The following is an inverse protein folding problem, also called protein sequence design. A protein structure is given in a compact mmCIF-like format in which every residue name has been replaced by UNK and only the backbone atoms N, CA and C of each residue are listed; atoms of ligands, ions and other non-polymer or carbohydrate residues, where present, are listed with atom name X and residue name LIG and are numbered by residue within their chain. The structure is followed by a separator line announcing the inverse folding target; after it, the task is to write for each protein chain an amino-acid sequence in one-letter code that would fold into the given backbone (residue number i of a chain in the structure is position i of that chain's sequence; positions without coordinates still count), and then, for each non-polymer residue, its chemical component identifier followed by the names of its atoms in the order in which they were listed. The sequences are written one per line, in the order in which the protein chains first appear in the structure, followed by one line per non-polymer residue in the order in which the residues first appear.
data_IF_127069028765
#
_entry.id   IF_127069028765
#
_cell.length_a   1.000
_cell.length_b   1.000
_cell.length_c   1.000
_cell.angle_alpha   90.00
_cell.angle_beta   90.00
_cell.angle_gamma   90.00
#
_symmetry.space_group_name_H-M   'P 1'
#
loop_
_entity.id
_entity.type
_entity.pdbx_description
1 polymer ?
#
# COMPACT_ATOMS: atom_id res chain seq x y z
N UNK A 1 51.73 1.01 1.22
CA UNK A 1 51.20 0.94 -0.01
C UNK A 1 50.05 1.31 -0.03
N UNK A 2 49.20 1.99 -0.95
CA UNK A 2 48.16 2.81 -0.81
C UNK A 2 46.92 1.92 -1.00
N UNK A 3 45.91 1.93 0.47
CA UNK A 3 44.82 0.78 0.29
C UNK A 3 44.17 0.89 -1.06
N UNK A 4 43.81 0.08 -1.30
CA UNK A 4 42.96 0.25 -3.20
C UNK A 4 41.63 0.64 -2.55
N UNK A 5 41.38 1.37 -3.37
CA UNK A 5 40.14 2.43 -3.19
C UNK A 5 38.52 1.41 -3.27
N UNK A 6 38.99 0.29 -3.64
CA UNK A 6 38.24 -0.83 -3.98
C UNK A 6 38.69 -2.11 -3.64
N UNK A 7 38.03 -3.25 -3.16
CA UNK A 7 37.89 -4.31 -2.73
C UNK A 7 37.20 -5.47 -3.73
N UNK A 8 38.00 -6.54 -4.44
CA UNK A 8 37.01 -7.59 -4.98
C UNK A 8 37.21 -8.73 -4.05
N UNK A 9 35.59 -9.35 -4.29
CA UNK A 9 35.60 -10.96 -3.57
C UNK A 9 34.42 -11.61 -4.54
N UNK A 10 35.08 -12.74 -4.31
CA UNK A 10 34.56 -14.16 -5.50
C UNK A 10 34.09 -15.06 -4.30
N UNK A 11 32.68 -15.42 -4.78
CA UNK A 11 32.44 -15.70 -3.32
C UNK A 11 31.29 -16.90 -4.13
N UNK A 12 31.65 -18.38 -3.76
CA UNK A 12 31.31 -19.59 -4.09
C UNK A 12 30.86 -20.31 -2.70
N UNK A 13 29.29 -20.14 -2.66
CA UNK A 13 29.10 -21.06 -1.24
C UNK A 13 27.63 -21.15 -1.59
N UNK A 14 26.69 -21.84 -0.81
CA UNK A 14 25.54 -22.74 -0.65
C UNK A 14 24.85 -21.34 0.31
N UNK A 15 24.03 -20.91 -0.22
CA UNK A 15 22.56 -19.85 0.52
C UNK A 15 21.78 -20.53 0.28
N UNK A 16 20.62 -20.84 1.42
CA UNK A 16 19.51 -21.47 1.85
C UNK A 16 18.91 -23.01 0.84
N UNK A 17 20.57 -23.52 0.59
CA UNK A 17 20.16 -24.59 0.04
C UNK A 17 20.53 -24.43 -1.52
N UNK A 18 20.76 -23.09 -2.26
CA UNK A 18 21.02 -23.05 -3.56
C UNK A 18 22.69 -22.69 -3.74
N UNK A 19 23.42 -23.27 -4.44
CA UNK A 19 24.80 -22.83 -5.24
C UNK A 19 25.07 -21.46 -5.58
N UNK A 20 25.72 -20.73 -5.21
CA UNK A 20 25.70 -19.37 -5.54
C UNK A 20 27.07 -19.23 -6.28
N UNK A 21 27.22 -18.43 -6.86
CA UNK A 21 28.62 -17.75 -7.45
C UNK A 21 28.50 -16.36 -7.55
N UNK A 22 29.19 -15.66 -7.11
CA UNK A 22 29.36 -14.11 -7.01
C UNK A 22 30.71 -13.33 -7.41
N UNK A 23 30.74 -12.51 -7.90
CA UNK A 23 31.72 -11.45 -8.17
C UNK A 23 31.31 -9.97 -7.61
N UNK A 24 31.95 -9.27 -6.61
CA UNK A 24 31.91 -8.64 -5.99
C UNK A 24 32.97 -7.55 -5.89
N UNK A 25 32.26 -6.26 -6.19
CA UNK A 25 33.17 -4.85 -6.63
C UNK A 25 32.76 -4.56 -4.83
N UNK A 26 33.53 -4.02 -3.88
CA UNK A 26 33.36 -3.45 -2.73
C UNK A 26 34.20 -2.41 -2.47
N UNK A 27 33.11 -0.53 -2.20
CA UNK A 27 33.88 0.24 -1.68
C UNK A 27 33.54 0.04 -0.12
N UNK A 28 34.30 0.46 0.78
CA UNK A 28 34.75 1.04 2.36
C UNK A 28 34.31 -0.80 2.68
N UNK A 29 34.42 -1.73 1.82
CA UNK A 29 34.28 -3.13 2.28
C UNK A 29 35.16 -3.86 2.01
N UNK A 30 35.33 -5.58 2.74
CA UNK A 30 35.88 -6.32 2.43
C UNK A 30 34.81 -7.82 2.38
N UNK A 31 35.12 -8.71 1.39
CA UNK A 31 34.69 -10.12 2.36
C UNK A 31 36.25 -11.00 3.00
N UNK A 32 35.44 -11.17 4.22
CA UNK A 32 36.12 -12.68 5.16
C UNK A 32 35.91 -13.82 4.67
N UNK A 33 36.69 -14.15 4.13
CA UNK A 33 36.91 -15.68 3.60
C UNK A 33 36.90 -16.73 4.96
N UNK A 34 37.31 -16.48 5.88
CA UNK A 34 37.27 -16.73 7.46
C UNK A 34 35.93 -17.06 7.70
N UNK A 35 35.92 -15.96 8.03
CA UNK A 35 33.89 -16.16 8.84
C UNK A 35 33.17 -16.54 8.02
N UNK A 36 33.30 -16.23 6.76
CA UNK A 36 32.33 -15.66 5.53
C UNK A 36 31.71 -14.87 5.98
N UNK A 37 31.93 -13.92 5.95
CA UNK A 37 31.19 -12.59 5.92
C UNK A 37 32.02 -10.67 5.67
N UNK A 38 30.89 -10.36 5.20
CA UNK A 38 30.90 -9.28 4.69
C UNK A 38 31.68 -8.04 5.84
N UNK A 39 32.59 -7.39 5.82
CA UNK A 39 33.11 -6.41 6.78
C UNK A 39 33.23 -4.92 6.20
N UNK A 40 32.42 -4.33 6.83
CA UNK A 40 32.71 -2.56 7.07
C UNK A 40 34.75 -2.42 7.16
N UNK A 41 35.26 -1.75 6.68
CA UNK A 41 36.22 -0.97 6.66
C UNK A 41 36.33 -0.16 7.74
N UNK A 42 35.73 1.04 7.59
CA UNK A 42 34.92 2.26 8.23
C UNK A 42 33.71 2.22 8.52
N UNK A 43 33.84 1.75 9.66
CA UNK A 43 32.65 2.03 10.51
C UNK A 43 31.47 3.08 10.53
N UNK A 44 32.13 4.41 10.39
CA UNK A 44 31.26 5.66 10.18
C UNK A 44 30.66 5.22 8.95
N UNK A 45 31.31 5.21 7.63
CA UNK A 45 30.96 5.53 6.68
C UNK A 45 30.14 4.35 6.10
N UNK A 46 29.57 4.62 4.88
CA UNK A 46 28.91 3.63 3.74
C UNK A 46 29.44 3.08 3.45
N UNK A 47 28.90 1.65 3.12
CA UNK A 47 29.52 0.51 2.43
C UNK A 47 28.93 0.69 1.39
N UNK A 48 29.50 -0.43 -0.10
CA UNK A 48 28.61 -0.16 -1.42
C UNK A 48 29.48 -1.64 -1.88
N UNK A 49 28.38 -2.20 -2.58
CA UNK A 49 28.71 -3.48 -3.06
C UNK A 49 28.63 -3.25 -4.55
N UNK A 50 29.25 -3.66 -5.33
CA UNK A 50 28.19 -4.35 -7.31
C UNK A 50 28.54 -5.40 -7.47
N UNK A 51 27.68 -6.49 -7.15
CA UNK A 51 27.79 -7.93 -7.16
C UNK A 51 26.86 -8.40 -8.64
N UNK A 52 28.01 -9.33 -9.56
CA UNK A 52 27.51 -10.03 -10.23
C UNK A 52 27.44 -11.30 -9.92
N UNK A 53 25.62 -11.81 -10.23
CA UNK A 53 25.50 -13.20 -9.81
C UNK A 53 26.14 -14.11 -10.98
N UNK A 54 26.42 -15.16 -10.91
CA UNK A 54 26.98 -16.33 -11.97
C UNK A 54 25.89 -17.91 -12.17
N UNK A 55 25.40 -17.77 -11.35
CA UNK A 55 24.61 -18.79 -10.37
C UNK A 55 23.79 -18.55 -9.41
N UNK A 56 22.64 -19.09 -9.12
CA UNK A 56 21.43 -19.25 -8.37
C UNK A 56 20.69 -17.90 -8.41
N UNK A 57 19.87 -18.09 -6.98
CA UNK A 57 19.31 -16.76 -7.43
C UNK A 57 19.61 -15.40 -6.55
N UNK A 58 18.72 -14.72 -6.79
CA UNK A 58 18.82 -13.15 -5.67
C UNK A 58 19.04 -13.40 -4.04
N UNK A 59 20.00 -12.67 -3.74
CA UNK A 59 20.11 -12.91 -2.38
C UNK A 59 18.83 -12.18 -1.65
N UNK A 60 17.99 -13.32 -0.59
CA UNK A 60 16.58 -13.66 0.45
C UNK A 60 15.58 -13.93 -0.72
N UNK A 61 15.28 -14.36 -1.96
CA UNK A 61 14.54 -14.73 -2.88
C UNK A 61 14.95 -16.47 -2.84
N UNK A 62 16.01 -16.82 -2.57
CA UNK A 62 16.05 -18.54 -2.24
C UNK A 62 15.06 -19.42 -1.75
N UNK A 63 14.19 -18.86 -0.87
CA UNK A 63 12.80 -19.34 -0.35
C UNK A 63 11.54 -19.29 -1.20
N UNK A 64 11.69 -18.43 -2.29
CA UNK A 64 10.76 -18.31 -3.27
C UNK A 64 10.28 -19.19 -4.52
N UNK A 65 11.67 -20.06 -4.12
CA UNK A 65 11.28 -21.24 -5.44
C UNK A 65 11.78 -20.77 -7.10
N UNK A 66 12.35 -19.51 -7.13
CA UNK A 66 12.79 -19.16 -8.77
C UNK A 66 14.59 -19.21 -8.47
N UNK A 67 15.12 -20.03 -8.61
CA UNK A 67 16.20 -20.88 -8.46
C UNK A 67 17.42 -20.27 -9.44
N UNK A 68 16.99 -19.42 -10.93
CA UNK A 68 17.51 -19.45 -12.11
C UNK A 68 17.33 -17.89 -12.25
N UNK A 69 16.99 -16.93 -11.25
CA UNK A 69 16.96 -15.38 -11.44
C UNK A 69 17.92 -14.90 -11.09
N UNK A 70 18.73 -14.38 -11.75
CA UNK A 70 20.66 -14.20 -11.42
C UNK A 70 20.35 -12.57 -11.81
N UNK A 71 21.38 -11.68 -11.76
CA UNK A 71 21.69 -10.25 -11.69
C UNK A 71 22.79 -9.74 -11.38
N UNK A 72 22.82 -8.37 -12.05
CA UNK A 72 23.50 -7.38 -11.57
C UNK A 72 23.18 -6.21 -10.45
N UNK A 73 23.38 -6.16 -9.29
CA UNK A 73 23.23 -5.63 -8.37
C UNK A 73 23.70 -5.15 -7.89
N UNK A 74 23.14 -3.41 -7.22
CA UNK A 74 24.17 -2.24 -6.51
C UNK A 74 23.54 -2.75 -5.03
N UNK A 75 24.29 -2.47 -3.97
CA UNK A 75 24.19 -2.72 -2.65
C UNK A 75 24.66 -1.85 -1.59
N UNK A 76 23.80 -1.50 -0.77
CA UNK A 76 24.50 -0.07 -0.09
C UNK A 76 24.21 -0.95 1.55
N UNK A 77 25.31 -0.86 2.53
CA UNK A 77 25.39 -1.06 3.84
C UNK A 77 25.61 0.43 4.54
N UNK A 78 24.63 0.86 6.04
CA UNK A 78 24.68 1.95 6.55
C UNK A 78 26.18 1.94 7.55
N UNK A 79 26.93 3.05 7.72
CA UNK A 79 27.74 3.39 8.24
C UNK A 79 27.53 4.65 9.99
N UNK A 80 27.94 3.79 10.97
CA UNK A 80 27.22 4.50 12.18
C UNK A 80 26.52 6.47 11.96
N UNK A 81 27.54 6.89 10.90
CA UNK A 81 26.81 8.22 10.51
C UNK A 81 25.76 8.65 9.83
N UNK A 82 25.36 7.08 9.25
CA UNK A 82 24.04 7.32 8.55
C UNK A 82 23.03 7.52 10.15
N UNK A 83 23.03 7.22 11.40
CA UNK A 83 22.97 6.96 12.34
C UNK A 83 21.87 8.26 13.00
N UNK A 84 21.63 9.23 13.78
CA UNK A 84 21.38 9.95 14.35
C UNK A 84 22.01 10.13 15.82
N UNK A 85 22.93 10.54 16.42
CA UNK A 85 23.39 10.37 18.01
C UNK A 85 22.39 10.00 18.45
N UNK A 86 22.11 8.37 19.63
CA UNK A 86 21.26 8.19 20.63
C UNK A 86 20.54 7.50 19.82
N UNK A 87 20.30 7.07 18.19
CA UNK A 87 19.78 5.92 17.63
C UNK A 87 20.63 4.66 17.78
N UNK A 88 19.61 3.55 18.67
CA UNK A 88 20.04 2.00 18.77
C UNK A 88 21.01 1.54 17.68
N UNK A 89 20.37 2.03 16.62
CA UNK A 89 20.82 1.60 15.26
C UNK A 89 22.58 1.38 15.09
N UNK A 90 22.69 2.95 15.90
CA UNK A 90 24.20 3.61 15.21
C UNK A 90 24.85 2.86 16.08
N UNK A 91 24.84 1.97 17.29
CA UNK A 91 25.66 1.55 18.28
C UNK A 91 25.81 0.22 17.88
N UNK A 92 24.39 -0.65 17.51
CA UNK A 92 24.81 -2.17 16.86
C UNK A 92 25.48 -1.99 15.28
N UNK A 93 25.41 -1.03 14.54
CA UNK A 93 26.29 -0.63 13.98
C UNK A 93 27.97 -0.74 14.01
N UNK A 94 28.14 -2.34 13.68
CA UNK A 94 29.59 -2.60 13.81
C UNK A 94 30.45 -3.05 12.76
N UNK A 95 31.12 -3.45 12.76
CA UNK A 95 32.39 -4.63 11.34
C UNK A 95 31.78 -5.04 10.64
N UNK A 96 30.71 -5.94 11.53
CA UNK A 96 30.12 -6.70 10.23
C UNK A 96 28.92 -6.30 9.72
N UNK A 97 28.88 -6.63 8.30
CA UNK A 97 27.35 -5.81 7.34
C UNK A 97 26.63 -7.46 7.61
N UNK A 98 25.84 -7.16 8.38
CA UNK A 98 24.32 -8.59 8.54
C UNK A 98 24.11 -8.47 10.17
N UNK A 99 23.31 -9.93 10.46
CA UNK A 99 22.94 -9.92 11.93
C UNK A 99 23.09 -10.90 11.81
N UNK A 100 23.30 -11.69 13.23
CA UNK A 100 23.18 -12.35 13.70
C UNK A 100 21.75 -12.80 14.56
N UNK A 101 21.33 -14.31 13.97
CA UNK A 101 19.62 -14.15 14.13
C UNK A 101 19.01 -15.09 15.27
N UNK A 102 17.90 -14.73 16.14
CA UNK A 102 17.71 -15.60 17.31
C UNK A 102 17.95 -17.34 17.13
N UNK A 103 17.85 -17.52 15.82
CA UNK A 103 18.07 -18.91 16.23
C UNK A 103 19.61 -19.38 15.52
N UNK A 104 21.28 -18.24 15.84
CA UNK A 104 22.18 -18.55 15.94
C UNK A 104 22.72 -18.36 14.13
N UNK A 105 21.43 -18.18 12.60
CA UNK A 105 21.96 -18.19 11.51
C UNK A 105 22.54 -16.54 11.44
N UNK A 106 23.56 -16.87 10.43
CA UNK A 106 24.14 -15.28 9.86
C UNK A 106 23.24 -14.54 8.53
N UNK A 107 22.51 -13.56 8.46
CA UNK A 107 21.91 -12.81 7.95
C UNK A 107 22.36 -11.56 7.05
N UNK A 108 22.86 -11.54 5.89
CA UNK A 108 23.54 -10.09 5.26
C UNK A 108 22.31 -9.78 4.46
N UNK A 109 21.73 -10.08 4.18
CA UNK A 109 20.71 -8.79 3.14
C UNK A 109 19.16 -8.92 3.51
N UNK A 110 18.75 -7.52 3.78
CA UNK A 110 17.49 -6.90 3.63
C UNK A 110 17.61 -5.77 4.14
N UNK A 111 16.62 -5.16 4.22
CA UNK A 111 16.40 -3.61 4.69
C UNK A 111 16.54 -3.05 6.38
N UNK A 112 17.01 -4.32 7.21
CA UNK A 112 16.81 -3.97 8.42
C UNK A 112 18.41 -4.63 8.87
N UNK A 113 19.03 -5.39 7.77
CA UNK A 113 20.04 -6.30 8.37
C UNK A 113 21.05 -5.79 7.91
N UNK A 114 21.83 -5.49 6.66
CA UNK A 114 23.17 -4.84 6.71
C UNK A 114 23.13 -5.03 4.98
N UNK A 115 23.06 -5.59 4.18
CA UNK A 115 23.03 -5.12 2.63
C UNK A 115 21.54 -4.89 2.41
N UNK A 116 21.25 -3.25 1.33
CA UNK A 116 20.25 -3.12 1.62
C UNK A 116 20.14 -2.67 -0.43
N UNK A 117 19.35 -3.41 -1.33
CA UNK A 117 19.23 -3.32 -2.57
C UNK A 117 19.14 -1.90 -2.60
N UNK A 118 19.79 -1.57 -3.58
CA UNK A 118 19.81 -0.02 -3.99
C UNK A 118 18.59 -0.44 -5.53
N UNK A 119 19.19 -0.85 -6.53
CA UNK A 119 19.15 -1.74 -8.13
C UNK A 119 19.15 -2.81 -8.41
N UNK A 120 18.70 -3.48 -9.30
CA UNK A 120 19.04 -4.68 -9.50
C UNK A 120 18.45 -4.51 -11.25
N UNK A 121 19.42 -5.66 -12.11
CA UNK A 121 18.90 -5.74 -13.32
C UNK A 121 19.09 -7.70 -13.42
N UNK A 122 17.43 -8.00 -13.31
CA UNK A 122 17.41 -9.38 -13.29
C UNK A 122 17.51 -10.30 -14.60
N UNK A 123 18.11 -11.15 -15.05
CA UNK A 123 18.10 -11.72 -16.32
C UNK A 123 16.71 -11.92 -16.95
N UNK A 124 15.93 -12.08 -16.64
CA UNK A 124 14.88 -11.92 -17.26
C UNK A 124 14.76 -10.50 -17.83
N UNK A 125 15.34 -9.35 -18.14
CA UNK A 125 15.63 -7.71 -18.60
C UNK A 125 14.53 -7.17 -17.55
N UNK A 126 14.38 -7.52 -16.26
CA UNK A 126 13.86 -6.60 -15.29
C UNK A 126 14.36 -5.76 -14.85
N UNK A 127 14.08 -4.49 -14.30
CA UNK A 127 14.61 -3.42 -13.71
C UNK A 127 14.16 -3.25 -12.66
N UNK A 128 14.72 -3.26 -11.62
CA UNK A 128 13.90 -3.04 -9.70
C UNK A 128 15.00 -2.30 -9.36
N UNK A 129 14.63 -1.15 -8.86
CA UNK A 129 14.84 0.17 -7.75
C UNK A 129 14.70 -0.62 -6.52
N UNK A 130 15.43 -0.94 -5.57
CA UNK A 130 15.70 -2.06 -4.64
C UNK A 130 15.16 -0.76 -3.30
N UNK A 131 14.77 -1.55 -1.77
CA UNK A 131 13.94 -0.79 -0.80
C UNK A 131 15.06 0.93 -0.47
N UNK A 132 15.88 0.52 -0.46
CA UNK A 132 17.12 2.02 -0.37
C UNK A 132 16.76 3.24 -1.00
N UNK A 133 15.89 2.96 -2.84
CA UNK A 133 15.63 3.79 -3.48
C UNK A 133 16.82 4.36 -4.33
N UNK A 134 17.04 4.93 -5.48
CA UNK A 134 17.62 5.62 -6.00
C UNK A 134 17.19 7.16 -5.99
N UNK A 135 17.77 7.78 -5.77
CA UNK A 135 17.44 9.56 -6.13
C UNK A 135 18.29 10.03 -7.08
N UNK A 136 17.07 10.27 -8.27
CA UNK A 136 18.27 10.53 -9.27
C UNK A 136 18.14 12.42 -8.80
N UNK A 137 18.16 12.85 -8.20
CA UNK A 137 18.24 14.50 -7.67
C UNK A 137 18.92 15.16 -9.29
N UNK A 138 17.94 15.15 -10.09
CA UNK A 138 17.80 16.19 -11.22
C UNK A 138 17.07 17.84 -10.74
N UNK A 139 18.13 18.29 -9.92
CA UNK A 139 17.39 20.26 -9.86
C UNK A 139 15.80 20.08 -9.64
N UNK A 140 15.20 19.34 -9.32
CA UNK A 140 14.09 19.76 -9.26
C UNK A 140 12.91 19.46 -10.75
N UNK A 141 13.85 19.15 -12.19
CA UNK A 141 12.87 19.04 -13.47
C UNK A 141 12.67 17.62 -14.02
N UNK A 142 12.63 16.80 -13.24
CA UNK A 142 12.33 15.53 -14.22
C UNK A 142 10.96 15.60 -14.21
N UNK A 143 10.73 15.10 -15.27
CA UNK A 143 9.35 15.37 -15.75
C UNK A 143 8.49 14.00 -15.10
N UNK A 144 9.10 13.33 -14.66
CA UNK A 144 7.99 12.03 -13.59
C UNK A 144 7.89 12.09 -12.32
N UNK A 145 7.01 12.44 -12.25
CA UNK A 145 5.84 12.46 -10.74
C UNK A 145 6.72 11.22 -10.31
N UNK A 146 7.76 10.96 -9.03
CA UNK A 146 8.13 9.72 -8.29
C UNK A 146 6.93 9.12 -7.83
N UNK A 147 6.36 8.00 -7.99
CA UNK A 147 5.46 7.26 -7.44
C UNK A 147 6.42 6.54 -6.06
N UNK A 148 6.20 6.42 -4.77
CA UNK A 148 6.81 6.09 -3.97
C UNK A 148 5.44 5.14 -3.33
N UNK A 149 5.99 3.38 -3.11
CA UNK A 149 4.92 2.55 -2.38
C UNK A 149 5.65 2.79 -0.91
N UNK A 150 5.60 3.43 -0.35
CA UNK A 150 5.89 3.65 1.60
C UNK A 150 4.61 2.93 1.90
N UNK A 151 4.89 2.27 3.10
CA UNK A 151 4.04 1.29 3.98
C UNK A 151 4.11 2.00 5.10
N UNK A 152 2.90 3.04 6.20
CA UNK A 152 3.23 3.43 6.85
C UNK A 152 3.23 2.35 8.06
N UNK A 153 4.04 1.88 8.66
CA UNK A 153 3.99 0.92 9.54
C UNK A 153 2.75 1.45 11.04
N UNK A 154 1.62 0.89 11.67
CA UNK A 154 0.52 1.36 12.57
C UNK A 154 1.14 1.80 14.03
N UNK A 155 1.26 2.58 14.59
CA UNK A 155 1.93 2.75 16.34
C UNK A 155 0.96 3.67 16.82
N UNK A 156 0.78 3.71 18.09
CA UNK A 156 -0.42 4.04 18.76
C UNK A 156 0.67 4.77 20.08
N UNK A 157 0.05 6.14 20.89
CA UNK A 157 0.17 6.57 21.80
C UNK A 157 -0.36 6.50 23.09
N UNK A 158 -1.19 5.40 23.00
CA UNK A 158 -2.25 4.83 24.24
C UNK A 158 -1.59 3.20 24.13
N UNK A 159 -0.71 3.08 25.20
CA UNK A 159 -0.39 1.84 25.11
C UNK A 159 -1.54 0.39 25.35
N UNK A 160 -2.11 0.80 25.96
CA UNK A 160 -3.46 -0.37 26.16
C UNK A 160 -4.64 -0.34 24.97
N UNK A 161 -3.91 0.25 24.07
CA UNK A 161 -5.38 -0.09 22.40
C UNK A 161 -5.16 -1.13 21.93
N UNK A 162 -5.91 -2.00 21.85
CA UNK A 162 -6.12 -3.46 20.38
C UNK A 162 -5.59 -3.07 19.47
N UNK A 163 -4.55 -4.13 19.73
CA UNK A 163 -3.40 -4.10 18.17
C UNK A 163 -4.44 -4.42 16.74
N UNK A 164 -5.26 -4.76 17.27
CA UNK A 164 -6.80 -4.77 15.73
C UNK A 164 -7.19 -3.74 15.18
N UNK A 165 -6.57 -2.47 15.69
CA UNK A 165 -7.59 -1.05 15.15
C UNK A 165 -6.44 -0.81 14.53
N UNK A 166 -4.92 -1.07 14.53
CA UNK A 166 -4.26 -0.76 13.71
C UNK A 166 -3.99 -1.33 11.95
N UNK A 167 -3.56 -0.52 11.24
CA UNK A 167 -3.47 -0.66 9.65
C UNK A 167 -2.41 -0.32 8.87
N UNK A 168 -2.07 -1.21 8.11
CA UNK A 168 -1.18 -0.69 6.72
C UNK A 168 -1.67 0.37 5.91
N UNK A 169 -1.10 1.84 5.90
CA UNK A 169 -1.44 2.69 4.50
C UNK A 169 -0.49 2.37 3.45
N UNK A 170 -0.93 1.87 2.27
CA UNK A 170 0.18 1.98 1.12
C UNK A 170 0.19 3.83 0.38
N UNK A 171 0.99 4.42 0.08
CA UNK A 171 0.73 5.53 -0.37
C UNK A 171 1.04 5.65 -2.14
N UNK A 172 0.34 6.20 -2.84
CA UNK A 172 0.11 6.88 -3.98
C UNK A 172 0.54 7.74 -4.41
N UNK A 173 0.99 8.94 -3.74
CA UNK A 173 1.34 10.09 -3.45
C UNK A 173 3.26 10.80 -4.44
N UNK A 174 3.09 11.78 -5.01
CA UNK A 174 4.54 12.23 -5.56
C UNK A 174 5.27 12.55 -4.60
N UNK A 175 6.56 11.60 -4.47
CA UNK A 175 7.82 12.05 -3.37
C UNK A 175 7.79 12.95 -2.66
N UNK A 176 7.52 14.52 -2.97
CA UNK A 176 7.71 16.09 -2.40
C UNK A 176 6.44 15.68 -1.21
N UNK A 177 5.64 14.97 -0.94
CA UNK A 177 4.57 14.52 -0.22
C UNK A 177 5.24 13.57 0.70
N UNK A 178 5.58 12.79 0.24
CA UNK A 178 6.47 11.68 1.39
C UNK A 178 7.14 12.15 2.11
N UNK A 179 8.13 13.42 1.59
CA UNK A 179 9.01 13.98 2.63
C UNK A 179 7.81 14.85 3.86
N UNK A 180 7.20 15.37 2.62
CA UNK A 180 6.08 16.52 3.65
C UNK A 180 5.03 15.43 5.00
N UNK A 181 5.38 14.35 4.68
CA UNK A 181 4.11 13.07 5.48
C UNK A 181 4.95 12.44 6.66
N UNK A 182 6.38 12.37 6.32
CA UNK A 182 7.10 11.76 7.19
C UNK A 182 8.16 12.69 7.65
N UNK A 183 8.51 13.81 7.20
CA UNK A 183 9.24 15.10 7.71
C UNK A 183 8.63 15.70 7.65
N UNK A 184 7.38 16.34 8.17
CA UNK A 184 6.46 17.53 8.57
C UNK A 184 7.57 18.59 8.84
N UNK A 185 8.07 19.27 7.92
CA UNK A 185 9.32 19.87 8.16
C UNK A 185 8.51 21.42 9.03
N UNK A 186 7.46 21.53 9.20
CA UNK A 186 6.72 22.71 9.65
C UNK A 186 5.49 21.94 10.49
N UNK A 187 5.65 21.28 11.55
CA UNK A 187 4.79 20.49 12.26
C UNK A 187 3.39 21.23 12.75
N UNK A 188 3.08 22.09 12.10
CA UNK A 188 1.85 23.22 12.54
C UNK A 188 0.75 23.38 11.43
N UNK A 189 1.07 22.48 10.14
CA UNK A 189 0.63 22.59 8.89
C UNK A 189 -0.49 21.19 9.17
N UNK A 190 -1.80 21.44 7.98
CA UNK A 190 -2.50 19.73 8.07
C UNK A 190 -1.59 19.47 7.04
N UNK A 191 -1.16 17.77 7.44
CA UNK A 191 -0.88 17.00 6.12
C UNK A 191 -2.43 16.67 5.38
N UNK A 192 -2.34 15.68 4.53
CA UNK A 192 -3.12 14.81 3.17
C UNK A 192 -2.85 13.91 2.93
N UNK A 193 -3.23 12.46 2.75
CA UNK A 193 -3.05 11.19 2.56
C UNK A 193 -3.95 11.06 1.18
N UNK A 194 -3.67 9.97 0.47
CA UNK A 194 -3.83 9.42 -0.84
C UNK A 194 -3.52 7.94 -0.85
N UNK A 195 -4.19 6.91 -0.66
CA UNK A 195 -3.62 5.50 -1.15
C UNK A 195 -4.43 4.46 -0.85
N UNK A 196 -4.00 3.64 -0.41
CA UNK A 196 -4.61 2.44 0.00
C UNK A 196 -4.24 1.87 1.24
N UNK A 197 -5.57 1.91 2.34
CA UNK A 197 -5.45 1.35 3.88
C UNK A 197 -6.00 -0.28 3.82
N UNK A 198 -5.52 -1.06 4.55
CA UNK A 198 -5.86 -2.57 5.08
C UNK A 198 -5.72 -2.88 6.09
N UNK A 199 -5.82 -3.58 7.15
CA UNK A 199 -6.11 -3.97 8.53
C UNK A 199 -5.09 -4.85 8.57
N UNK A 200 -4.34 -4.79 9.55
CA UNK A 200 -3.33 -6.49 9.81
C UNK A 200 -3.90 -7.86 9.81
N UNK A 201 -3.88 -8.62 9.17
CA UNK A 201 -4.11 -9.68 8.92
C UNK A 201 -3.34 -10.75 10.29
N UNK A 202 -4.46 -10.58 11.46
CA UNK A 202 -3.76 -11.39 12.63
C UNK A 202 -4.06 -12.86 12.60
N UNK A 203 -4.58 -13.33 11.01
CA UNK A 203 -5.02 -14.39 10.93
C UNK A 203 -4.55 -15.51 9.78
N UNK A 204 -2.81 -15.03 9.75
CA UNK A 204 -1.79 -15.14 8.34
C UNK A 204 -1.71 -16.36 8.52
N UNK A 205 -1.59 -17.09 9.24
CA UNK A 205 -0.64 -18.37 9.30
C UNK A 205 -1.93 -19.63 8.08
N UNK A 206 -1.23 -20.36 7.78
CA UNK A 206 -2.00 -21.80 7.23
C UNK A 206 -3.36 -22.28 7.38
N UNK A 207 -3.18 -22.40 8.41
CA UNK A 207 -4.15 -22.90 9.18
C UNK A 207 -5.17 -22.05 10.15
N UNK A 208 -4.77 -20.61 9.66
CA UNK A 208 -5.95 -19.54 10.73
C UNK A 208 -5.77 -19.03 11.82
N UNK A 209 -5.02 -19.62 12.84
CA UNK A 209 -4.56 -19.14 13.79
C UNK A 209 -3.90 -17.85 14.22
N UNK A 210 -4.39 -17.09 15.50
CA UNK A 210 -3.80 -15.94 15.48
C UNK A 210 -2.89 -15.53 15.69
N UNK A 211 -1.84 -14.70 15.23
CA UNK A 211 -0.34 -14.24 15.05
C UNK A 211 -0.32 -12.94 15.55
N UNK A 212 -0.32 -12.74 16.57
CA UNK A 212 0.04 -11.21 17.48
C UNK A 212 1.20 -10.39 16.80
N UNK A 213 2.13 -11.18 16.22
CA UNK A 213 3.27 -10.40 15.38
C UNK A 213 3.51 -10.50 13.44
N UNK A 214 2.21 -10.63 13.20
CA UNK A 214 1.59 -10.15 11.80
C UNK A 214 2.18 -9.14 11.68
N UNK A 215 2.95 -9.44 10.60
CA UNK A 215 3.23 -8.36 9.33
C UNK A 215 2.47 -8.33 8.08
N UNK A 216 1.65 -8.81 7.85
CA UNK A 216 0.82 -8.87 7.13
C UNK A 216 -0.45 -8.33 6.51
N UNK A 217 -1.11 -7.49 5.26
CA UNK A 217 -1.91 -6.74 5.11
C UNK A 217 -3.06 -7.67 4.59
N UNK A 218 -4.00 -7.53 5.52
CA UNK A 218 -5.60 -8.07 4.90
C UNK A 218 -6.26 -7.25 3.88
N UNK A 219 -5.91 -7.72 2.28
CA UNK A 219 -5.75 -7.12 1.30
C UNK A 219 -7.49 -7.45 0.47
N UNK A 220 -7.66 -8.31 1.20
CA UNK A 220 -9.59 -8.33 0.60
C UNK A 220 -10.07 -7.42 1.26
N UNK A 221 -9.71 -6.52 2.29
CA UNK A 221 -10.22 -5.77 3.43
C UNK A 221 -10.05 -4.70 2.93
N UNK A 222 -8.82 -4.53 2.07
CA UNK A 222 -8.49 -3.14 1.17
C UNK A 222 -9.36 -1.86 1.03
N UNK A 223 -8.96 -0.75 1.37
CA UNK A 223 -9.79 0.51 0.58
C UNK A 223 -8.83 1.32 0.28
N UNK A 224 -9.32 2.51 -0.81
CA UNK A 224 -9.16 3.23 -1.18
C UNK A 224 -9.25 4.54 -0.25
N UNK A 225 -8.68 5.85 0.45
CA UNK A 225 -8.75 6.46 1.24
C UNK A 225 -8.35 7.94 0.80
N UNK A 226 -8.86 8.75 1.22
CA UNK A 226 -8.12 10.31 1.15
C UNK A 226 -8.48 10.37 2.71
N UNK A 227 -7.26 10.97 3.51
CA UNK A 227 -7.18 11.04 5.04
C UNK A 227 -6.44 12.56 5.10
N UNK A 228 -6.86 13.02 6.20
CA UNK A 228 -6.35 14.67 6.64
C UNK A 228 -5.62 14.40 8.29
N UNK A 229 -4.29 14.48 8.40
CA UNK A 229 -3.83 14.92 9.70
C UNK A 229 -4.09 16.32 9.79
N UNK A 230 -4.39 16.71 10.99
CA UNK A 230 -4.60 17.93 11.91
C UNK A 230 -2.59 18.95 11.86
N UNK A 231 -2.91 20.11 11.81
CA UNK A 231 -1.80 20.76 12.12
C UNK A 231 -1.64 20.30 13.73
N UNK A 232 -0.12 20.37 14.44
CA UNK A 232 0.32 20.01 15.73
C UNK A 232 0.37 18.72 16.11
N UNK A 233 -0.39 17.74 15.20
CA UNK A 233 -0.81 16.14 15.39
C UNK A 233 0.92 15.92 14.67
N UNK A 234 1.23 13.93 15.52
CA UNK A 234 1.91 13.80 15.25
C UNK A 234 1.07 12.26 13.84
N UNK A 235 2.70 12.33 13.33
CA UNK A 235 1.67 11.05 11.71
C UNK A 235 1.57 10.21 11.98
N UNK A 236 1.13 9.43 13.27
CA UNK A 236 0.37 8.18 13.76
C UNK A 236 -0.96 7.98 12.66
N UNK A 237 -1.09 6.95 12.42
CA UNK A 237 -2.02 6.44 11.90
C UNK A 237 -3.49 7.05 12.21
N UNK A 238 -3.47 6.65 13.50
CA UNK A 238 -4.72 7.15 14.30
C UNK A 238 -5.19 8.42 14.56
N UNK A 239 -4.11 9.30 14.39
CA UNK A 239 -4.77 10.93 14.33
C UNK A 239 -5.26 11.10 12.77
N UNK A 240 -5.04 10.33 12.06
CA UNK A 240 -5.55 10.46 10.10
C UNK A 240 -7.51 10.81 10.62
N UNK A 241 -7.81 11.54 9.79
CA UNK A 241 -9.54 12.03 9.52
C UNK A 241 -9.61 11.53 8.26
N UNK A 242 -10.34 9.98 8.12
CA UNK A 242 -10.82 10.08 6.72
C UNK A 242 -12.12 10.90 6.38
N UNK A 243 -11.67 11.38 4.93
CA UNK A 243 -12.03 12.25 3.97
C UNK A 243 -12.87 11.45 3.15
N UNK A 244 -12.76 10.56 2.72
CA UNK A 244 -13.04 9.53 1.38
C UNK A 244 -12.61 8.09 1.92
N UNK A 245 -13.28 7.09 2.15
CA UNK A 245 -12.95 5.68 1.87
C UNK A 245 -13.90 5.48 1.31
N UNK A 246 -13.33 4.23 0.10
CA UNK A 246 -13.89 2.88 -1.07
C UNK A 246 -13.65 1.94 -0.47
N UNK A 247 -14.30 0.91 -0.09
CA UNK A 247 -14.20 -0.14 0.17
C UNK A 247 -13.82 -1.16 -0.65
N UNK A 248 -13.04 -2.67 -0.47
CA UNK A 248 -12.82 -3.66 -1.29
C UNK A 248 -14.05 -3.96 -2.13
N UNK A 249 -15.55 -3.91 -1.57
CA UNK A 249 -16.84 -4.20 -1.76
C UNK A 249 -17.58 -3.20 -2.62
N UNK A 250 -16.60 -1.99 -3.02
CA UNK A 250 -17.43 -0.84 -3.63
C UNK A 250 -18.32 0.04 -3.03
N UNK A 251 -18.22 0.07 -1.30
CA UNK A 251 -18.52 0.57 -0.71
C UNK A 251 -18.09 2.19 -0.56
N UNK A 252 -18.71 3.53 -0.34
CA UNK A 252 -18.10 4.68 -0.59
C UNK A 252 -18.48 5.86 0.98
N UNK A 253 -17.73 6.00 1.77
CA UNK A 253 -17.96 6.63 2.74
C UNK A 253 -17.14 8.23 2.82
N UNK A 254 -18.11 9.46 2.85
CA UNK A 254 -17.75 10.78 3.02
C UNK A 254 -17.57 11.34 4.39
N UNK A 255 -16.44 11.62 5.00
CA UNK A 255 -16.25 12.32 6.27
C UNK A 255 -17.32 10.96 7.33
N UNK A 256 -16.79 9.61 6.93
CA UNK A 256 -16.99 8.31 8.10
C UNK A 256 -18.82 8.39 7.72
N UNK A 257 -19.63 8.74 6.82
CA UNK A 257 -20.89 8.57 6.41
C UNK A 257 -21.34 7.97 5.47
N UNK A 258 -22.01 7.13 5.20
CA UNK A 258 -22.25 6.26 4.02
C UNK A 258 -22.58 7.10 3.26
N UNK A 259 -21.69 6.68 1.98
CA UNK A 259 -22.45 7.67 0.71
C UNK A 259 -23.49 6.50 0.08
N UNK A 260 -24.79 6.87 0.03
CA UNK A 260 -26.23 5.81 -0.49
C UNK A 260 -25.78 5.26 -2.02
N UNK A 261 -25.52 4.33 -1.97
CA UNK A 261 -25.36 3.74 -4.06
C UNK A 261 -26.63 4.11 -4.30
N UNK A 262 -26.34 5.09 -5.22
CA UNK A 262 -27.72 5.50 -6.15
C UNK A 262 -27.63 4.95 -7.66
N UNK A 263 -28.51 4.52 -8.08
CA UNK A 263 -28.53 3.77 -9.94
C UNK A 263 -29.79 4.93 -9.98
N UNK A 264 -29.45 4.93 -11.85
CA UNK A 264 -30.85 5.18 -12.41
C UNK A 264 -31.32 4.11 -12.93
N UNK A 265 -32.48 4.07 -13.20
CA UNK A 265 -33.38 3.04 -13.64
C UNK A 265 -34.34 3.17 -14.53
N UNK A 266 -34.36 3.21 -15.98
CA UNK A 266 -35.19 3.17 -16.77
C UNK A 266 -36.50 2.21 -17.17
N UNK A 267 -37.58 2.72 -16.92
CA UNK A 267 -38.55 1.88 -16.86
C UNK A 267 -39.65 2.44 -18.51
N UNK A 268 -40.32 1.71 -19.11
CA UNK A 268 -41.52 2.00 -19.66
C UNK A 268 -42.84 2.39 -18.97
N UNK A 269 -43.45 3.31 -18.90
CA UNK A 269 -44.93 3.74 -18.34
C UNK A 269 -46.27 2.74 -19.82
N UNK A 270 -46.52 2.13 -18.92
CA UNK A 270 -48.11 1.43 -19.66
C UNK A 270 -48.83 2.61 -19.44
N UNK A 271 -50.40 1.59 -19.91
CA UNK A 271 -51.90 2.56 -20.32
C UNK A 271 -52.05 3.38 -18.96
N UNK A 272 -51.72 2.80 -18.11
CA UNK A 272 -52.32 4.00 -16.69
C UNK A 272 -51.15 4.54 -16.47
N UNK A 273 -49.94 4.76 -16.90
CA UNK A 273 -49.06 5.66 -16.32
C UNK A 273 -48.15 5.46 -15.51
N UNK A 274 -48.08 4.12 -15.38
CA UNK A 274 -47.89 3.39 -13.96
C UNK A 274 -46.07 2.11 -14.76
N UNK A 275 -45.57 1.79 -13.81
CA UNK A 275 -44.15 0.77 -13.76
C UNK A 275 -43.82 0.62 -12.99
N UNK A 276 -44.02 -1.44 -12.63
CA UNK A 276 -42.40 -1.86 -11.74
C UNK A 276 -41.27 -1.59 -12.10
N UNK A 277 -40.55 -0.63 -11.17
CA UNK A 277 -39.35 -0.55 -11.23
C UNK A 277 -38.41 -1.76 -10.35
N UNK A 278 -38.06 -2.73 -10.56
CA UNK A 278 -36.90 -4.01 -9.82
C UNK A 278 -36.02 -3.49 -9.02
N UNK A 279 -35.92 -3.99 -7.94
CA UNK A 279 -34.65 -3.90 -7.67
C UNK A 279 -33.15 -4.24 -8.30
N UNK A 280 -32.37 -3.76 -8.51
CA UNK A 280 -30.81 -4.32 -9.15
C UNK A 280 -30.18 -5.20 -9.09
N UNK A 281 -30.10 -5.77 -7.64
CA UNK A 281 -29.91 -7.30 -7.24
C UNK A 281 -30.58 -7.28 -5.83
N UNK A 282 -30.04 -8.35 -5.26
CA UNK A 282 -30.51 -9.54 -4.18
C UNK A 282 -30.28 -8.04 -2.26
N UNK A 283 -29.62 -7.45 -2.90
CA UNK A 283 -29.23 -6.70 -1.56
C UNK A 283 -30.05 -5.28 -1.49
N UNK A 284 -30.62 -4.95 -2.70
CA UNK A 284 -31.44 -4.34 -2.03
C UNK A 284 -33.21 -4.37 -1.87
N UNK A 285 -33.88 -4.09 -1.15
CA UNK A 285 -35.24 -4.27 -0.58
C UNK A 285 -35.98 -3.34 -0.54
N UNK A 286 -37.34 -3.55 0.11
CA UNK A 286 -38.51 -2.11 0.83
C UNK A 286 -37.71 -1.43 1.61
N UNK A 287 -37.14 -2.03 2.02
CA UNK A 287 -37.02 -1.54 3.49
C UNK A 287 -35.55 -0.05 3.53
N UNK A 288 -34.93 -0.65 2.47
CA UNK A 288 -33.43 0.14 2.53
C UNK A 288 -33.46 0.58 1.00
N UNK A 289 -34.31 0.55 -0.04
CA UNK A 289 -34.37 1.01 -1.60
C UNK A 289 -35.39 2.49 -0.99
N UNK A 290 -34.87 3.84 -1.70
CA UNK A 290 -35.70 5.02 -1.70
C UNK A 290 -35.43 6.10 -3.15
N UNK A 291 -36.40 6.24 -3.54
CA UNK A 291 -36.80 7.04 -4.99
C UNK A 291 -36.07 9.18 -4.31
N UNK A 292 -34.92 9.01 -5.13
CA UNK A 292 -33.99 10.56 -4.90
C UNK A 292 -34.75 11.45 -6.17
N UNK A 293 -35.27 10.54 -6.93
CA UNK A 293 -35.80 11.93 -8.08
C UNK A 293 -35.76 10.64 -9.25
N UNK A 294 -37.42 11.34 -10.03
CA UNK A 294 -37.82 10.66 -11.24
C UNK A 294 -37.90 11.39 -12.12
N UNK A 295 -37.40 11.58 -13.50
CA UNK A 295 -37.02 12.00 -14.94
C UNK A 295 -38.31 11.49 -15.74
N UNK A 296 -39.39 11.87 -16.33
CA UNK A 296 -40.12 11.94 -16.96
C UNK A 296 -39.50 11.97 -18.94
N UNK A 297 -39.97 11.00 -19.48
CA UNK A 297 -39.29 11.12 -20.81
C UNK A 297 -40.95 11.43 -21.66
N UNK A 298 -40.60 11.91 -22.58
CA UNK A 298 -42.38 12.32 -23.60
C UNK A 298 -41.65 11.40 -24.67
N UNK A 299 -42.59 11.65 -25.68
CA UNK A 299 -42.69 10.95 -27.39
C UNK A 299 -41.61 11.42 -27.79
N UNK A 300 -41.85 12.77 -27.54
CA UNK A 300 -40.74 13.90 -28.54
C UNK A 300 -39.20 13.83 -28.12
N UNK A 301 -39.20 12.94 -27.17
CA UNK A 301 -37.60 13.00 -26.50
C UNK A 301 -37.17 14.30 -25.17
N UNK A 302 -38.87 14.85 -25.16
CA UNK A 302 -38.36 15.84 -24.14
C UNK A 302 -38.21 15.22 -22.71
N UNK A 303 -37.16 15.58 -21.69
CA UNK A 303 -37.08 15.23 -20.13
C UNK A 303 -37.67 16.41 -19.32
N UNK A 304 -38.49 15.87 -18.58
CA UNK A 304 -39.00 16.52 -17.19
C UNK A 304 -38.68 15.69 -16.20
N UNK A 305 -38.01 17.13 -15.10
CA UNK A 305 -38.34 16.28 -13.44
C UNK A 305 -39.36 16.23 -13.34
N UNK A 306 -40.42 15.22 -12.50
CA UNK A 306 -41.70 14.54 -12.17
C UNK A 306 -41.49 14.70 -10.45
N UNK A 307 -42.24 15.82 -10.20
CA UNK A 307 -42.47 16.07 -8.91
C UNK A 307 -43.73 15.50 -8.13
N UNK A 308 -44.43 15.05 -8.59
CA UNK A 308 -45.80 15.21 -8.25
C UNK A 308 -45.64 12.68 -8.40
N UNK A 309 -45.34 12.11 -8.30
CA UNK A 309 -45.66 10.99 -8.05
C UNK A 309 -46.07 10.05 -6.70
N UNK A 310 -46.94 8.77 -7.34
CA UNK A 310 -46.92 7.51 -6.25
C UNK A 310 -46.17 6.81 -6.57
N UNK A 311 -45.85 6.22 -5.21
CA UNK A 311 -44.97 4.57 -5.10
C UNK A 311 -45.49 3.88 -4.03
N UNK A 312 -45.50 2.75 -4.35
CA UNK A 312 -45.19 1.27 -3.64
C UNK A 312 -44.23 0.49 -3.38
N UNK A 313 -43.73 0.05 -2.34
CA UNK A 313 -42.83 -0.39 -2.52
C UNK A 313 -42.76 -2.23 -1.77
N UNK A 314 -42.46 -2.72 -2.67
CA UNK A 314 -43.19 -4.42 -2.61
C UNK A 314 -41.47 -5.30 -2.47
N UNK A 315 -41.68 -6.52 -2.31
CA UNK A 315 -40.60 -7.51 -1.97
C UNK A 315 -39.82 -7.61 -3.25
N UNK A 316 -40.71 -7.21 -4.65
CA UNK A 316 -39.51 -7.84 -5.85
C UNK A 316 -38.98 -5.94 -6.50
N UNK A 317 -39.47 -4.81 -5.71
CA UNK A 317 -39.77 -4.07 -6.28
C UNK A 317 -40.09 -2.53 -5.97
N UNK A 318 -40.68 -1.55 -6.64
CA UNK A 318 -41.35 -0.53 -6.65
C UNK A 318 -42.35 -0.06 -7.59
N UNK A 319 -43.59 -0.56 -7.37
CA UNK A 319 -44.63 0.09 -8.37
C UNK A 319 -44.86 1.70 -8.33
N UNK A 320 -44.37 2.17 -9.55
CA UNK A 320 -44.29 3.42 -9.57
C UNK A 320 -45.70 4.13 -10.50
N UNK A 321 -46.49 5.40 -10.07
CA UNK A 321 -47.23 5.49 -10.61
C UNK A 321 -46.70 7.20 -11.31
N UNK A 322 -47.59 7.93 -11.87
CA UNK A 322 -46.90 9.13 -12.63
C UNK A 322 -48.01 10.09 -13.40
N UNK A 323 -48.22 11.10 -13.28
CA UNK A 323 -48.62 12.20 -13.98
C UNK A 323 -49.14 11.75 -15.48
N UNK A 324 -49.95 12.00 -16.31
CA UNK A 324 -49.95 11.53 -18.24
C UNK A 324 -49.10 12.47 -18.42
N UNK A 325 -48.71 12.33 -19.96
CA UNK A 325 -47.95 12.84 -20.65
C UNK A 325 -46.56 12.22 -20.59
N UNK A 326 -45.94 11.10 -20.52
CA UNK A 326 -44.55 10.56 -20.01
C UNK A 326 -44.72 8.83 -21.03
N UNK A 327 -43.95 8.71 -21.27
CA UNK A 327 -44.01 7.29 -21.89
C UNK A 327 -43.26 6.71 -21.21
N UNK A 328 -41.88 7.14 -20.66
CA UNK A 328 -41.01 6.37 -19.83
C UNK A 328 -40.41 7.56 -18.70
N UNK A 329 -39.73 6.44 -17.37
CA UNK A 329 -39.72 7.17 -16.63
C UNK A 329 -37.92 6.48 -16.41
N UNK A 330 -37.27 7.92 -15.99
CA UNK A 330 -35.87 6.98 -15.22
C UNK A 330 -36.32 7.42 -14.07
N UNK A 331 -35.97 6.53 -13.09
CA UNK A 331 -35.93 6.81 -11.31
C UNK A 331 -34.50 6.75 -10.93
N UNK A 332 -34.29 7.68 -10.21
CA UNK A 332 -32.35 7.77 -9.61
C UNK A 332 -33.35 6.85 -8.01
N UNK A 333 -33.02 5.41 -7.90
CA UNK A 333 -32.99 4.76 -6.62
C UNK A 333 -31.66 5.08 -5.92
N UNK A 334 -31.64 5.01 -4.83
CA UNK A 334 -30.52 4.91 -4.00
C UNK A 334 -31.47 3.75 -2.87
N UNK A 335 -29.81 3.15 -2.39
CA UNK A 335 -29.54 2.34 -1.49
C UNK A 335 -28.94 2.67 -0.01
N UNK A 336 -29.52 2.80 0.74
CA UNK A 336 -28.62 3.57 2.28
C UNK A 336 -28.90 1.89 2.83
N UNK A 337 -27.45 1.59 2.90
CA UNK A 337 -27.20 0.65 4.29
C UNK A 337 -27.76 0.82 5.57
N UNK A 338 -28.54 -0.21 5.78
CA UNK A 338 -28.93 -0.33 7.21
C UNK A 338 -27.40 -0.93 7.64
N UNK A 339 -27.16 0.60 8.76
CA UNK A 339 -26.18 0.14 9.77
C UNK A 339 -26.30 -1.09 10.53
N UNK A 340 -25.98 -1.77 10.61
CA UNK A 340 -25.07 -3.11 11.57
C UNK A 340 -25.06 -2.46 12.64
N UNK A 341 -25.81 -2.08 13.82
CA UNK A 341 -25.63 -2.23 14.79
C UNK A 341 -24.58 -2.81 15.64
#
# INVERSE_FOLDING_TARGET
MQDPFFNTATIHTIRNGVEVHELWLLINARYDETAKRFKRINVDNFSFGWQMQACGTYPGEENIGDLDNQGMNLWKANGKKAYSIGDPARDQTGEDIGALQPDGSWREFGIILGWNNLFMCDSYGGVTIGGSGIEIDGSGISPLSRLSLGKFSGGSLVPQRPVQDYVFAYNGMCWNVQHGLWNKDIGEQSGLFYGLAAPINYNDKADGSFNPDSNKADMDKAEVVVMRLPGGESAQIENWEYLVQITSSGNAKVHGYDVPLTQAITVNLNQNHAADVFYPNSTWNKKNAHILGVKGMKADGTTKSVQSYDASYYDYGIYLSMPAGYDQAEVLLSRIGVSSE
#
